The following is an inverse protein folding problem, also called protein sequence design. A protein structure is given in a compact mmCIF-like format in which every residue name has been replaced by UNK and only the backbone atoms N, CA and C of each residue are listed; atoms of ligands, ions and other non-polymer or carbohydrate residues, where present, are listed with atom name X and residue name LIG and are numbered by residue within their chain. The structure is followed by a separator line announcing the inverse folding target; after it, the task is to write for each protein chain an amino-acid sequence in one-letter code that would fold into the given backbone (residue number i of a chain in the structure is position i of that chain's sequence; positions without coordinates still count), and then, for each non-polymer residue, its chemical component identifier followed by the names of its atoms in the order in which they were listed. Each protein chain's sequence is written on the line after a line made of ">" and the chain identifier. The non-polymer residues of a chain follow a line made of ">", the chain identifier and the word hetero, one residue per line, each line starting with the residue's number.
data_IF_158830225383
#
_entry.id   IF_158830225383
#
_cell.length_a   1.000
_cell.length_b   1.000
_cell.length_c   1.000
_cell.angle_alpha   90.00
_cell.angle_beta   90.00
_cell.angle_gamma   90.00
#
_symmetry.space_group_name_H-M   'P 1'
#
loop_
_entity.id
_entity.type
_entity.pdbx_description
1 polymer ?
#
# COMPACT_ATOMS: atom_id res chain seq x y z
N UNK A 1 5.36 6.76 13.40
CA UNK A 1 6.69 7.66 13.10
C UNK A 1 6.07 7.68 11.57
N UNK A 2 6.72 8.99 11.16
CA UNK A 2 6.89 9.55 9.13
C UNK A 2 7.90 8.66 8.66
N UNK A 3 7.66 7.48 7.81
CA UNK A 3 9.22 6.50 7.54
C UNK A 3 9.56 7.58 5.85
N UNK A 4 8.84 8.82 5.52
CA UNK A 4 9.40 9.31 4.61
C UNK A 4 9.39 8.28 3.36
N UNK A 5 8.60 7.41 3.48
CA UNK A 5 8.69 6.47 2.17
C UNK A 5 7.67 6.74 1.02
N UNK A 6 6.59 6.92 1.14
CA UNK A 6 5.18 7.09 0.09
C UNK A 6 5.87 8.59 -0.71
N UNK A 7 5.81 9.38 0.18
CA UNK A 7 6.42 11.38 -0.23
C UNK A 7 5.29 11.22 -1.05
N UNK A 8 4.37 11.02 -0.82
CA UNK A 8 2.59 11.08 -1.57
C UNK A 8 1.93 13.18 -0.28
N UNK A 9 2.93 13.28 0.68
CA UNK A 9 2.65 14.30 1.27
C UNK A 9 3.29 15.66 0.72
N UNK A 10 4.32 15.54 -0.31
CA UNK A 10 4.71 16.81 -0.45
C UNK A 10 3.90 18.21 -0.06
N UNK A 11 4.56 19.00 0.37
CA UNK A 11 3.72 20.50 -0.01
C UNK A 11 4.77 21.39 -0.10
N UNK A 12 4.56 22.45 -0.10
CA UNK A 12 4.76 23.75 -0.47
C UNK A 12 4.86 24.68 0.89
N UNK A 13 5.61 24.77 1.57
CA UNK A 13 5.73 25.93 3.21
C UNK A 13 7.19 26.68 3.12
N UNK A 14 6.25 27.83 2.89
CA UNK A 14 7.27 29.15 3.31
C UNK A 14 8.39 29.12 2.02
N UNK A 15 7.95 29.11 0.68
CA UNK A 15 8.36 28.98 -0.62
C UNK A 15 9.53 27.66 -0.81
N UNK A 16 9.08 26.55 0.21
CA UNK A 16 10.21 25.51 0.14
C UNK A 16 9.37 24.06 -0.23
N UNK A 17 9.48 23.24 -0.73
CA UNK A 17 8.96 21.65 -0.65
C UNK A 17 9.44 20.84 0.62
N UNK A 18 8.29 20.61 1.07
CA UNK A 18 8.61 20.01 2.37
C UNK A 18 7.79 18.40 2.56
N UNK A 19 8.23 17.59 3.09
CA UNK A 19 7.35 16.36 3.53
C UNK A 19 6.25 16.76 4.42
N UNK A 20 5.00 17.25 4.27
CA UNK A 20 4.11 17.46 5.37
C UNK A 20 4.14 16.44 6.51
N UNK A 21 4.35 14.82 6.08
CA UNK A 21 4.02 14.28 7.75
C UNK A 21 5.76 14.18 8.59
N UNK A 22 6.87 14.70 8.47
CA UNK A 22 7.78 15.01 8.85
C UNK A 22 8.43 16.33 9.14
N UNK A 23 7.56 18.01 8.79
CA UNK A 23 7.69 19.14 8.38
C UNK A 23 6.94 19.02 10.12
N UNK A 24 7.51 20.26 11.22
CA UNK A 24 7.48 20.75 12.25
C UNK A 24 6.56 22.40 11.65
N UNK A 25 5.44 22.19 12.06
CA UNK A 25 4.37 23.55 12.32
C UNK A 25 5.13 24.78 12.80
N UNK A 26 5.33 26.01 12.18
CA UNK A 26 5.61 27.24 13.15
C UNK A 26 4.69 28.27 12.98
N UNK A 27 4.67 28.91 14.19
CA UNK A 27 3.62 30.57 13.80
C UNK A 27 3.72 30.80 12.68
N UNK A 28 2.34 31.23 11.94
CA UNK A 28 2.81 32.28 10.50
C UNK A 28 3.10 31.33 9.16
N UNK A 29 3.49 30.05 9.27
CA UNK A 29 3.68 29.18 8.53
C UNK A 29 2.88 29.37 7.31
N UNK A 30 3.56 29.63 5.75
CA UNK A 30 2.26 29.58 5.02
C UNK A 30 2.83 28.64 3.20
N UNK A 31 1.79 28.00 3.93
CA UNK A 31 1.69 26.50 3.17
C UNK A 31 0.72 25.96 2.07
N UNK A 32 0.99 26.16 1.10
CA UNK A 32 0.30 25.90 -0.39
C UNK A 32 0.07 23.93 -0.47
N UNK A 33 -0.63 23.67 -0.44
CA UNK A 33 -0.76 21.57 -1.28
C UNK A 33 -1.03 21.71 -2.30
N UNK A 34 -1.04 22.49 -3.20
CA UNK A 34 -1.89 22.44 -4.93
C UNK A 34 -0.75 23.22 -5.62
N UNK A 35 0.36 23.77 -5.71
CA UNK A 35 0.81 24.40 -6.79
C UNK A 35 1.18 23.76 -7.86
N UNK A 36 1.33 24.17 -8.69
CA UNK A 36 1.81 23.64 -10.05
C UNK A 36 2.69 22.40 -10.17
N UNK A 37 4.01 23.04 -9.07
CA UNK A 37 4.88 21.94 -8.96
C UNK A 37 4.73 20.83 -8.22
N UNK A 38 4.00 21.06 -7.36
CA UNK A 38 3.43 20.09 -6.11
C UNK A 38 2.97 18.97 -7.33
N UNK A 39 2.07 19.52 -7.75
CA UNK A 39 1.00 18.66 -8.42
C UNK A 39 1.84 17.77 -9.54
N UNK A 40 2.87 18.15 -10.29
CA UNK A 40 3.78 17.40 -11.58
C UNK A 40 4.43 16.85 -10.44
N UNK A 41 5.21 17.15 -9.20
CA UNK A 41 5.95 16.38 -8.73
C UNK A 41 5.43 15.14 -8.15
N UNK A 42 3.90 15.40 -7.87
CA UNK A 42 3.13 14.24 -7.07
C UNK A 42 2.51 13.02 -8.17
N UNK A 43 2.37 13.36 -9.19
CA UNK A 43 2.12 12.84 -10.83
C UNK A 43 3.61 11.98 -10.94
N UNK A 44 4.59 12.71 -10.61
CA UNK A 44 5.49 11.81 -11.47
C UNK A 44 5.92 10.79 -10.26
N UNK A 45 6.22 11.13 -8.96
CA UNK A 45 5.99 10.04 -8.17
C UNK A 45 5.00 8.82 -8.54
N UNK A 46 3.72 9.00 -8.52
CA UNK A 46 2.56 8.11 -8.96
C UNK A 46 2.85 7.36 -10.24
N UNK A 47 3.03 8.07 -11.60
CA UNK A 47 3.81 6.95 -12.72
C UNK A 47 4.73 6.22 -11.85
N UNK A 48 5.79 6.14 -11.13
CA UNK A 48 6.81 5.74 -10.70
C UNK A 48 6.27 4.56 -9.98
N UNK A 49 5.25 4.58 -9.03
CA UNK A 49 4.75 3.87 -8.79
C UNK A 49 4.11 3.04 -9.44
N UNK A 50 2.69 3.15 -10.33
CA UNK A 50 2.33 2.43 -11.64
C UNK A 50 3.45 2.13 -12.42
N UNK A 51 4.39 2.38 -12.59
CA UNK A 51 5.59 1.62 -13.68
C UNK A 51 5.86 0.07 -12.98
N UNK A 52 6.14 0.48 -11.65
CA UNK A 52 6.63 -1.45 -10.50
C UNK A 52 5.62 -1.92 -10.56
N UNK A 53 4.27 -1.10 -10.18
CA UNK A 53 3.23 -2.11 -9.87
C UNK A 53 2.21 -2.77 -11.45
N UNK A 54 2.68 -3.93 -11.26
CA UNK A 54 1.59 -4.99 -12.47
C UNK A 54 0.23 -4.48 -12.41
N UNK A 55 -0.52 -4.15 -13.77
CA UNK A 55 -1.68 -3.98 -13.71
C UNK A 55 -2.54 -4.88 -13.71
N UNK A 56 -2.53 -5.65 -12.92
CA UNK A 56 -3.53 -6.97 -12.49
C UNK A 56 -4.73 -6.90 -11.04
N UNK A 57 -5.40 -5.31 -11.70
CA UNK A 57 -6.47 -4.85 -11.01
C UNK A 57 -7.50 -5.87 -11.33
N UNK A 58 -7.71 -6.57 -12.49
CA UNK A 58 -9.24 -7.37 -12.35
C UNK A 58 -9.05 -8.60 -11.77
N UNK A 59 -7.86 -9.17 -11.16
CA UNK A 59 -7.80 -10.50 -10.58
C UNK A 59 -6.79 -9.99 -8.91
N UNK A 60 -6.57 -8.59 -8.41
CA UNK A 60 -6.03 -8.18 -7.34
C UNK A 60 -7.36 -8.15 -6.31
N UNK A 61 -6.95 -9.32 -5.10
CA UNK A 61 -8.07 -9.07 -3.83
C UNK A 61 -8.43 -7.74 -3.76
N UNK A 62 -7.69 -6.60 -3.54
CA UNK A 62 -7.39 -5.53 -3.77
C UNK A 62 -8.22 -4.16 -4.38
N UNK A 63 -8.56 -4.94 -5.09
CA UNK A 63 -9.47 -3.83 -6.40
C UNK A 63 -11.17 -3.07 -5.93
N UNK A 64 -10.86 -2.15 -6.54
CA UNK A 64 -11.82 -1.50 -5.60
C UNK A 64 -11.55 -0.85 -3.73
N UNK A 65 -10.93 -1.17 -3.28
CA UNK A 65 -10.52 -0.52 -2.17
C UNK A 65 -8.39 -0.28 -2.00
N UNK A 66 -8.33 -0.54 -3.12
CA UNK A 66 -6.49 0.04 -3.57
C UNK A 66 -6.44 1.54 -3.23
N UNK A 67 -6.10 1.95 -2.05
CA UNK A 67 -5.37 3.34 -2.57
C UNK A 67 -4.45 4.06 -3.91
N UNK A 68 -3.61 3.01 -4.09
CA UNK A 68 -2.63 3.23 -5.44
C UNK A 68 -3.63 3.53 -6.48
N UNK A 69 -4.78 2.36 -6.96
CA UNK A 69 -5.38 2.46 -7.81
C UNK A 69 -6.38 3.69 -7.98
N UNK A 70 -7.17 4.08 -6.24
CA UNK A 70 -7.29 5.52 -6.21
C UNK A 70 -6.58 6.90 -7.04
N UNK A 71 -5.63 6.62 -6.41
CA UNK A 71 -5.00 7.95 -6.25
C UNK A 71 -4.02 8.36 -7.61
N UNK A 72 -3.80 7.52 -8.53
CA UNK A 72 -3.60 7.01 -10.11
C UNK A 72 -5.14 7.56 -10.82
N UNK A 73 -5.95 7.22 -10.31
CA UNK A 73 -7.10 7.74 -11.18
C UNK A 73 -7.25 9.48 -11.00
N UNK A 74 -7.29 10.23 -9.13
CA UNK A 74 -7.59 11.39 -9.33
C UNK A 74 -6.55 12.24 -9.34
N UNK A 75 -5.20 11.85 -9.46
CA UNK A 75 -3.79 12.37 -10.03
C UNK A 75 -4.07 11.78 -11.49
N UNK A 76 -5.17 11.40 -12.55
CA UNK A 76 -5.31 11.51 -13.92
C UNK A 76 -3.58 10.72 -14.37
N UNK A 77 -3.16 9.61 -13.67
CA UNK A 77 -2.40 9.00 -14.42
C UNK A 77 -2.60 8.11 -15.20
N UNK A 78 -2.42 8.45 -17.04
CA UNK A 78 -2.65 7.54 -17.78
C UNK A 78 -2.07 6.95 -18.67
N UNK A 79 -0.81 7.53 -18.69
CA UNK A 79 0.25 6.99 -18.80
C UNK A 79 1.48 6.80 -18.30
N UNK A 80 2.01 5.55 -18.54
CA UNK A 80 3.88 5.76 -17.74
C UNK A 80 5.03 6.57 -18.94
N UNK A 81 5.51 7.45 -18.38
CA UNK A 81 6.63 7.82 -19.53
C UNK A 81 7.69 7.64 -18.81
N UNK A 82 8.10 6.24 -18.65
CA UNK A 82 8.99 5.81 -18.07
C UNK A 82 8.40 4.16 -18.06
N UNK A 83 9.78 3.08 -18.88
CA UNK A 83 9.80 1.74 -18.98
C UNK A 83 10.40 0.74 -18.41
N UNK A 84 10.18 -0.21 -17.50
CA UNK A 84 11.07 -1.25 -17.22
C UNK A 84 10.67 -2.65 -17.59
N UNK A 85 12.24 -3.54 -17.65
CA UNK A 85 11.41 -5.01 -17.16
C UNK A 85 10.42 -5.67 -16.32
N UNK A 86 9.84 -5.85 -16.52
CA UNK A 86 8.74 -6.86 -15.58
C UNK A 86 9.66 -7.91 -14.75
N UNK A 87 9.64 -7.68 -13.58
CA UNK A 87 10.27 -8.56 -12.92
C UNK A 87 9.56 -9.46 -12.31
N UNK A 88 9.12 -11.04 -12.65
CA UNK A 88 8.37 -11.90 -12.15
C UNK A 88 9.60 -12.11 -10.52
N UNK A 89 7.97 -11.74 -9.50
CA UNK A 89 8.81 -12.25 -8.06
C UNK A 89 7.43 -13.03 -7.42
N UNK A 90 7.73 -14.50 -7.45
CA UNK A 90 7.08 -15.44 -6.52
C UNK A 90 6.16 -14.59 -5.23
N UNK A 91 4.90 -14.69 -5.01
CA UNK A 91 4.49 -14.78 -3.92
C UNK A 91 4.88 -15.60 -3.11
N UNK A 92 5.40 -14.82 -1.53
CA UNK A 92 5.40 -15.68 -0.53
C UNK A 92 4.54 -15.78 0.53
N UNK A 93 4.48 -17.48 0.86
CA UNK A 93 3.40 -17.27 2.28
C UNK A 93 4.18 -17.54 3.69
N UNK A 94 3.47 -16.25 4.32
CA UNK A 94 3.89 -16.30 5.96
C UNK A 94 2.60 -16.66 7.10
N UNK A 95 2.55 -17.75 7.17
CA UNK A 95 1.62 -18.12 7.82
C UNK A 95 0.06 -17.84 7.30
N UNK A 96 -0.52 -16.64 8.19
CA UNK A 96 -1.96 -16.08 8.12
C UNK A 96 -2.01 -15.23 7.12
N UNK A 97 -1.08 -15.04 6.54
CA UNK A 97 -1.22 -13.99 5.19
C UNK A 97 0.09 -14.16 3.80
N UNK A 98 -0.33 -13.85 2.66
CA UNK A 98 0.42 -13.99 1.75
C UNK A 98 1.28 -12.59 1.26
N UNK A 99 2.09 -12.39 0.85
CA UNK A 99 3.66 -11.61 0.56
C UNK A 99 3.18 -11.83 -0.90
N UNK A 100 3.06 -10.07 -1.72
CA UNK A 100 3.31 -10.16 -3.43
C UNK A 100 4.44 -9.45 -3.23
N UNK A 101 5.57 -9.29 -3.46
CA UNK A 101 6.25 -8.49 -3.36
C UNK A 101 6.70 -7.47 -4.87
N UNK A 102 5.93 -8.08 -5.95
CA UNK A 102 5.31 -7.42 -7.31
C UNK A 102 4.54 -6.36 -7.17
N UNK A 103 3.22 -6.22 -6.13
CA UNK A 103 2.60 -5.72 -5.89
C UNK A 103 3.09 -4.49 -4.65
N UNK A 104 4.21 -5.23 -3.91
CA UNK A 104 4.61 -4.02 -2.83
C UNK A 104 5.06 -2.79 -3.29
N UNK A 105 4.86 -1.65 -3.13
CA UNK A 105 5.36 -0.20 -3.10
C UNK A 105 6.26 0.10 -2.20
N UNK A 106 6.83 -0.77 -1.56
CA UNK A 106 7.62 -0.36 -0.04
C UNK A 106 7.35 0.86 0.28
N UNK A 107 6.23 1.05 0.67
CA UNK A 107 5.58 2.17 1.61
C UNK A 107 6.01 2.01 3.49
N UNK A 108 6.28 1.05 3.53
CA UNK A 108 6.83 0.58 4.89
C UNK A 108 5.54 1.11 6.22
N UNK A 109 4.64 1.13 5.57
CA UNK A 109 3.09 1.15 6.51
C UNK A 109 3.15 -0.31 7.24
N UNK A 110 3.26 -1.01 6.64
CA UNK A 110 3.17 -2.30 7.12
C UNK A 110 4.41 -2.58 8.44
N UNK A 111 5.77 -2.50 8.10
CA UNK A 111 6.88 -2.06 9.08
C UNK A 111 6.63 -1.61 10.38
N UNK A 112 5.64 -0.04 10.11
CA UNK A 112 5.66 1.13 11.34
C UNK A 112 4.33 0.35 11.85
N UNK A 113 3.15 -0.21 11.61
CA UNK A 113 2.41 -0.57 12.57
C UNK A 113 2.68 -1.95 13.45
N UNK A 114 3.62 -3.04 12.65
CA UNK A 114 4.08 -4.12 13.26
C UNK A 114 5.28 -3.91 14.59
N UNK A 115 6.09 -2.19 14.33
CA UNK A 115 6.74 -1.81 15.17
C UNK A 115 6.10 -1.17 16.30
N UNK A 116 5.64 0.27 15.48
CA UNK A 116 5.21 0.99 16.45
C UNK A 116 3.93 0.97 17.43
N UNK A 117 3.03 0.08 16.67
CA UNK A 117 1.99 -0.46 17.56
C UNK A 117 1.95 -1.14 18.18
N UNK A 118 2.19 -2.60 16.85
CA UNK A 118 1.75 -4.12 17.75
C UNK A 118 3.20 -4.35 19.01
N UNK A 119 4.24 -3.61 18.37
CA UNK A 119 6.08 -4.00 19.12
C UNK A 119 6.36 -5.37 18.70
N UNK A 120 5.95 -5.94 17.45
CA UNK A 120 6.58 -7.43 17.43
C UNK A 120 7.69 -7.09 16.49
N UNK A 121 7.70 -6.15 15.66
CA UNK A 121 8.98 -5.87 14.87
C UNK A 121 8.98 -7.19 13.99
N UNK A 122 8.35 -8.10 13.18
CA UNK A 122 8.24 -9.18 12.98
C UNK A 122 8.61 -8.85 11.36
N UNK A 123 8.07 -7.31 10.98
CA UNK A 123 8.50 -6.77 9.38
C UNK A 123 9.82 -5.71 9.58
N UNK A 124 10.46 -5.83 8.39
CA UNK A 124 11.71 -4.88 8.31
C UNK A 124 11.42 -4.97 7.07
N UNK A 125 12.46 -3.43 6.43
CA UNK A 125 13.16 -3.28 5.25
C UNK A 125 14.27 -4.26 4.77
N UNK A 126 14.18 -4.54 3.98
CA UNK A 126 15.20 -5.84 3.83
C UNK A 126 15.87 -5.05 2.21
N UNK A 127 16.99 -5.15 2.04
CA UNK A 127 17.95 -4.77 0.69
C UNK A 127 17.34 -6.21 -0.23
N UNK A 128 17.72 -5.59 -1.49
CA UNK A 128 17.14 -6.37 -2.79
C UNK A 128 18.46 -6.12 -3.36
N UNK A 129 18.85 -7.56 -4.33
CA UNK A 129 19.51 -7.36 -5.89
C UNK A 129 19.47 -7.35 -6.40
N UNK A 130 19.40 -5.96 -7.27
CA UNK A 130 18.77 -5.60 -8.13
C UNK A 130 20.15 -4.81 -8.55
N UNK A 131 19.83 -4.43 -10.48
CA UNK A 131 20.60 -3.57 -11.11
C UNK A 131 20.13 -1.82 -10.67
N UNK A 132 21.00 -1.19 -10.81
CA UNK A 132 20.50 0.60 -10.48
C UNK A 132 19.58 0.73 -11.78
N UNK A 133 18.89 1.67 -11.64
CA UNK A 133 18.25 2.20 -12.61
C UNK A 133 18.95 3.51 -13.63
N UNK A 134 18.72 3.25 -15.00
CA UNK A 134 19.59 3.70 -16.18
C UNK A 134 19.75 5.08 -15.62
N UNK A 135 21.26 6.01 -15.46
CA UNK A 135 21.05 7.42 -15.43
C UNK A 135 20.65 8.22 -16.31
N UNK A 136 19.92 7.82 -17.22
CA UNK A 136 19.48 8.66 -17.81
C UNK A 136 18.08 9.40 -17.88
N UNK A 137 17.61 8.20 -16.87
CA UNK A 137 16.09 8.64 -16.31
C UNK A 137 16.22 9.75 -15.41
N UNK A 138 17.59 10.39 -14.57
CA UNK A 138 17.51 10.84 -13.68
C UNK A 138 17.62 12.45 -13.86
N UNK A 139 17.90 12.99 -14.81
CA UNK A 139 17.96 14.20 -15.49
C UNK A 139 16.25 14.49 -16.40
N UNK A 140 16.18 13.86 -16.49
CA UNK A 140 14.29 13.66 -17.05
C UNK A 140 13.26 13.79 -16.46
N UNK A 141 13.24 13.22 -15.33
CA UNK A 141 12.09 13.29 -14.08
C UNK A 141 12.73 13.73 -12.73
N UNK A 142 11.65 14.21 -12.52
CA UNK A 142 11.79 14.97 -10.90
C UNK A 142 12.78 13.92 -10.10
N UNK A 143 13.43 15.06 -9.11
CA UNK A 143 14.11 14.53 -8.28
C UNK A 143 13.94 13.58 -7.04
N UNK A 144 12.60 13.89 -6.73
CA UNK A 144 11.89 12.95 -5.49
C UNK A 144 11.50 11.55 -6.54
N UNK A 145 10.84 11.92 -7.22
CA UNK A 145 10.68 10.53 -8.65
C UNK A 145 11.68 9.60 -8.42
N UNK A 146 12.31 10.02 -9.17
CA UNK A 146 13.96 9.68 -9.68
C UNK A 146 14.43 8.36 -8.08
N UNK A 147 14.31 9.38 -6.50
CA UNK A 147 15.34 8.81 -5.65
C UNK A 147 14.15 7.56 -4.74
N UNK A 148 12.69 8.09 -5.11
CA UNK A 148 11.41 6.78 -5.04
C UNK A 148 11.32 5.70 -5.91
N UNK A 149 11.72 5.98 -7.14
CA UNK A 149 12.38 4.78 -8.07
C UNK A 149 13.43 3.87 -7.92
N UNK A 150 14.42 4.96 -7.45
CA UNK A 150 15.86 3.98 -6.77
C UNK A 150 15.35 3.12 -5.90
N UNK A 151 14.46 3.80 -4.61
CA UNK A 151 14.37 3.00 -3.52
C UNK A 151 13.84 1.45 -3.58
N UNK A 152 12.62 1.84 -4.62
CA UNK A 152 11.54 0.87 -4.89
C UNK A 152 12.25 -0.29 -5.80
N UNK A 153 13.41 -0.07 -6.91
CA UNK A 153 14.30 -1.03 -7.32
C UNK A 153 15.37 -1.61 -6.23
N UNK A 154 15.45 -1.49 -4.98
CA UNK A 154 16.38 -2.08 -4.25
C UNK A 154 15.54 -2.26 -2.79
N UNK A 155 14.64 -2.11 -2.24
CA UNK A 155 14.05 -2.81 -1.10
C UNK A 155 12.93 -3.83 -1.32
N UNK A 156 12.64 -4.58 -0.63
CA UNK A 156 11.33 -5.10 0.17
C UNK A 156 10.81 -5.21 1.32
N UNK A 157 10.27 -5.94 2.20
CA UNK A 157 9.80 -6.29 2.74
C UNK A 157 10.20 -7.19 3.62
N UNK A 158 11.42 -7.66 4.54
CA UNK A 158 11.62 -9.03 5.20
C UNK A 158 10.73 -9.27 6.26
N UNK A 159 10.67 -10.58 6.38
CA UNK A 159 9.47 -11.26 7.82
C UNK A 159 10.16 -12.36 8.65
N UNK A 160 9.88 -11.98 9.57
CA UNK A 160 10.96 -12.88 10.93
C UNK A 160 9.28 -13.71 11.55
N UNK A 161 9.36 -15.09 11.25
CA UNK A 161 8.37 -15.45 11.61
C UNK A 161 8.41 -15.77 13.27
N UNK A 162 9.48 -15.64 13.77
CA UNK A 162 9.49 -16.53 15.38
C UNK A 162 9.16 -15.15 15.64
N UNK A 163 9.20 -13.96 15.60
CA UNK A 163 8.59 -12.43 16.18
C UNK A 163 7.33 -12.48 15.89
N UNK A 164 6.56 -13.10 14.49
CA UNK A 164 5.32 -12.69 14.30
C UNK A 164 4.44 -13.29 15.59
N UNK A 165 3.40 -11.78 15.80
CA UNK A 165 2.08 -12.84 16.47
C UNK A 165 0.59 -12.49 15.86
N UNK A 166 1.06 -13.10 14.64
CA UNK A 166 -0.30 -13.59 13.66
C UNK A 166 -1.34 -12.81 13.80
N UNK A 167 -1.06 -11.28 14.49
CA UNK A 167 -2.23 -10.24 14.58
C UNK A 167 -3.18 -9.81 13.53
N UNK A 168 -2.60 -10.01 12.08
CA UNK A 168 -3.26 -9.25 10.63
C UNK A 168 -3.13 -7.86 10.40
N UNK A 169 -2.28 -6.61 11.72
CA UNK A 169 -2.63 -5.35 11.37
C UNK A 169 -1.69 -5.11 9.93
N UNK A 170 -0.78 -5.86 9.88
CA UNK A 170 0.04 -5.27 8.53
C UNK A 170 -0.87 -5.42 7.54
N UNK A 171 -1.92 -7.12 7.35
CA UNK A 171 -2.94 -6.39 5.97
C UNK A 171 -3.28 -5.61 5.96
N UNK A 172 -4.15 -4.79 6.88
CA UNK A 172 -5.19 -3.73 7.20
C UNK A 172 -4.50 -2.23 6.54
N UNK A 173 -3.28 -2.45 6.49
CA UNK A 173 -2.07 -1.19 6.80
C UNK A 173 -2.04 -0.88 5.38
N UNK A 174 -1.65 -2.37 4.68
CA UNK A 174 -1.29 -2.15 3.45
C UNK A 174 -2.39 -1.88 2.66
N UNK A 175 -1.63 -0.33 1.50
CA UNK A 175 -2.20 0.21 0.93
C UNK A 175 -2.70 -0.07 -0.36
N UNK A 176 -1.96 -1.60 -0.62
CA UNK A 176 -2.35 -2.38 -2.29
C UNK A 176 -2.63 -3.78 -2.01
N UNK A 177 -2.53 -4.65 -2.79
CA UNK A 177 -2.54 -5.69 -2.61
C UNK A 177 -1.66 -6.92 -2.77
N UNK A 178 -0.49 -6.02 -1.97
CA UNK A 178 0.88 -6.44 -1.61
C UNK A 178 0.77 -7.61 -0.30
N UNK A 179 0.15 -7.32 0.58
CA UNK A 179 -0.26 -8.22 1.80
C UNK A 179 -1.84 -8.31 2.00
N UNK A 180 -1.98 -10.04 1.81
CA UNK A 180 -3.12 -9.98 1.58
C UNK A 180 -3.31 -11.22 2.64
N UNK A 181 -4.56 -11.92 3.18
CA UNK A 181 -5.29 -12.89 3.58
C UNK A 181 -4.61 -14.06 3.32
N UNK A 182 -4.26 -15.16 3.54
CA UNK A 182 -4.09 -16.17 3.10
C UNK A 182 -5.27 -16.73 2.47
N UNK A 183 -6.55 -16.85 3.33
CA UNK A 183 -7.68 -17.57 3.02
C UNK A 183 -8.47 -16.82 2.26
N UNK A 184 -7.98 -15.42 2.06
CA UNK A 184 -9.29 -14.43 1.73
C UNK A 184 -8.53 -14.64 0.08
N UNK A 185 -7.16 -14.71 -0.25
CA UNK A 185 -6.38 -14.60 -1.86
C UNK A 185 -7.52 -15.16 -2.43
N UNK A 186 -8.04 -14.86 -3.73
CA UNK A 186 -8.57 -15.25 -4.97
C UNK A 186 -9.75 -15.73 -5.04
N UNK A 187 -10.57 -15.46 -3.85
CA UNK A 187 -12.20 -15.83 -3.32
C UNK A 187 -13.07 -15.00 -3.92
N UNK A 188 -12.73 -13.64 -3.61
CA UNK A 188 -13.82 -12.52 -4.07
C UNK A 188 -13.16 -11.04 -3.82
N UNK A 189 -13.81 -10.40 -4.88
CA UNK A 189 -13.35 -9.11 -5.61
C UNK A 189 -14.28 -8.08 -4.05
N UNK A 190 -13.57 -7.20 -3.26
CA UNK A 190 -14.50 -5.97 -2.27
C UNK A 190 -15.63 -5.75 -3.19
N UNK A 191 -16.02 -5.08 -4.38
CA UNK A 191 -17.36 -5.13 -4.83
C UNK A 191 -18.57 -6.07 -4.66
N UNK A 192 -17.76 -7.08 -4.84
CA UNK A 192 -18.71 -8.49 -4.54
C UNK A 192 -19.23 -8.57 -3.05
N UNK A 193 -18.62 -7.61 -2.37
CA UNK A 193 -19.29 -8.13 -0.80
C UNK A 193 -20.04 -6.94 -0.42
N UNK A 194 -20.75 -7.49 0.46
CA UNK A 194 -21.41 -6.56 1.67
C UNK A 194 -21.25 -6.57 2.95
N UNK A 195 -20.68 -5.53 3.42
CA UNK A 195 -20.41 -5.26 4.88
C UNK A 195 -21.33 -5.30 5.95
N UNK A 196 -21.52 -6.19 6.62
CA UNK A 196 -22.57 -6.54 8.18
C UNK A 196 -21.90 -6.08 9.24
N UNK A 197 -22.30 -4.71 9.85
CA UNK A 197 -21.67 -4.62 11.06
C UNK A 197 -21.70 -5.81 12.16
N UNK A 198 -21.40 -5.67 13.12
CA UNK A 198 -20.87 -6.33 13.90
C UNK A 198 -19.72 -6.33 15.06
N UNK A 199 -20.02 -6.82 16.36
CA UNK A 199 -19.09 -6.44 17.23
C UNK A 199 -17.81 -7.97 17.68
N UNK A 200 -16.91 -7.97 18.24
CA UNK A 200 -15.72 -8.40 18.34
C UNK A 200 -16.82 -9.27 19.79
N UNK A 201 -16.92 -10.58 19.37
CA UNK A 201 -16.90 -11.54 20.39
C UNK A 201 -15.86 -11.69 21.41
N UNK A 202 -14.30 -11.73 20.61
CA UNK A 202 -13.50 -12.30 21.76
C UNK A 202 -12.60 -11.06 22.45
N UNK A 203 -13.62 -10.04 22.41
CA UNK A 203 -12.73 -8.42 22.98
C UNK A 203 -13.48 -8.04 23.78
N UNK A 204 -12.57 -7.82 25.44
CA UNK A 204 -14.19 -7.26 26.11
C UNK A 204 -14.56 -6.56 26.04
N UNK A 205 -14.29 -5.34 24.86
CA UNK A 205 -14.33 -4.02 24.49
C UNK A 205 -15.45 -3.97 23.74
N UNK A 206 -15.80 -5.34 23.22
CA UNK A 206 -16.89 -5.53 21.84
C UNK A 206 -16.48 -4.78 20.73
N UNK A 207 -15.29 -4.61 20.94
CA UNK A 207 -14.43 -3.79 19.34
C UNK A 207 -15.05 -3.72 18.19
N UNK A 208 -15.41 -2.94 17.52
CA UNK A 208 -16.35 -2.92 16.38
C UNK A 208 -16.27 -3.54 14.71
N UNK A 209 -16.57 -4.32 14.22
CA UNK A 209 -16.18 -4.78 12.96
C UNK A 209 -16.58 -5.59 12.16
N UNK A 210 -16.64 -5.80 10.71
CA UNK A 210 -17.69 -5.93 9.90
C UNK A 210 -17.13 -7.32 9.59
N UNK A 211 -18.81 -7.95 9.03
CA UNK A 211 -18.57 -9.29 8.68
C UNK A 211 -18.47 -9.00 6.82
N UNK A 212 -18.12 -9.37 6.39
CA UNK A 212 -17.73 -9.40 4.82
C UNK A 212 -18.54 -10.65 4.47
N UNK A 213 -20.12 -10.62 3.18
CA UNK A 213 -20.63 -11.45 3.10
C UNK A 213 -20.89 -11.74 1.67
N UNK A 214 -20.79 -12.34 0.60
CA UNK A 214 -21.10 -12.98 -0.59
C UNK A 214 -22.74 -13.41 -0.93
N UNK A 215 -23.08 -13.05 -1.64
CA UNK A 215 -24.46 -13.56 -1.83
C UNK A 215 -24.37 -14.84 -2.35
N UNK A 216 -24.15 -16.41 -2.21
CA UNK A 216 -23.99 -17.49 -3.27
C UNK A 216 -25.64 -17.45 -3.62
N UNK A 217 -25.29 -16.60 -4.94
CA UNK A 217 -27.00 -17.03 -5.44
C UNK A 217 -27.35 -18.01 -6.56
N UNK A 218 -28.05 -18.60 -6.83
CA UNK A 218 -29.40 -19.53 -7.84
C UNK A 218 -30.05 -20.25 -6.77
N UNK A 219 -29.52 -20.74 -5.85
CA UNK A 219 -30.77 -21.29 -5.33
C UNK A 219 -31.18 -21.21 -3.95
N UNK A 220 -32.47 -21.05 -3.59
CA UNK A 220 -33.40 -20.55 -2.68
C UNK A 220 -33.07 -20.85 -1.45
N UNK A 221 -32.17 -21.61 -1.03
CA UNK A 221 -31.58 -22.47 0.02
C UNK A 221 -29.96 -21.88 0.26
N UNK A 222 -29.40 -20.62 -0.35
CA UNK A 222 -28.15 -20.05 -0.40
C UNK A 222 -27.75 -19.62 1.11
N UNK A 223 -26.78 -20.12 1.47
CA UNK A 223 -26.21 -20.02 2.89
C UNK A 223 -25.39 -18.51 2.57
N UNK A 224 -25.17 -18.07 3.17
CA UNK A 224 -24.59 -16.38 3.55
C UNK A 224 -23.31 -16.97 3.93
N UNK A 225 -21.99 -17.10 3.02
CA UNK A 225 -20.88 -17.11 3.49
C UNK A 225 -19.80 -16.30 4.25
N UNK A 226 -19.40 -15.55 5.34
CA UNK A 226 -18.54 -15.01 5.54
C UNK A 226 -16.73 -15.46 5.10
N UNK A 227 -16.13 -14.26 3.86
CA UNK A 227 -15.51 -14.35 3.07
C UNK A 227 -14.76 -13.54 4.03
N UNK A 228 -14.34 -12.74 4.63
CA UNK A 228 -13.26 -11.99 5.69
C UNK A 228 -14.20 -10.90 6.79
N UNK A 229 -13.04 -10.77 7.78
CA UNK A 229 -13.76 -10.04 8.82
C UNK A 229 -12.92 -8.61 8.49
N UNK A 230 -13.21 -7.51 8.59
CA UNK A 230 -12.35 -6.24 8.68
C UNK A 230 -13.25 -5.90 9.98
N UNK A 231 -12.27 -4.32 10.18
CA UNK A 231 -12.20 -3.38 11.38
C UNK A 231 -12.62 -2.04 10.56
#
# INVERSE_FOLDING_TARGET
>A
SPTLACRLCLVEADGKQVYGCNTKVKADMNISTATENIEKERRAIMEVYDVNHPLQCGVCDQSGECELQNYSLYMKVDSQSYSIKDIHRPTQHWGVMNYDPALCIVCERCVTVCGDMVGSNALSTVKRDSDNIDKVFKDDMPKDAYAMWNKLNKSLIGYDADACTNCGECISACPVGALVSHDFQYTSNAWELKKIPAANPHSSDCAFMYYEIKHQSIDKHATKKIYRVTN
#
